data_IF_158723183467
#
_entry.id   IF_158723183467
#
_cell.length_a   1.000
_cell.length_b   1.000
_cell.length_c   1.000
_cell.angle_alpha   90.00
_cell.angle_beta   90.00
_cell.angle_gamma   90.00
#
_symmetry.space_group_name_H-M   'P 1'
#
loop_
_entity.id
_entity.type
_entity.pdbx_description
1 polymer ?
#
# COMPACT_ATOMS: atom_id res chain seq x y z
N UNK A 1 -13.37 -18.95 24.52
CA UNK A 1 -13.51 -19.80 23.97
C UNK A 1 -14.13 -21.24 24.77
N UNK A 2 -13.34 -21.30 26.22
CA UNK A 2 -14.18 -22.34 26.97
C UNK A 2 -15.64 -22.13 26.92
N UNK A 3 -16.47 -21.44 26.79
CA UNK A 3 -18.09 -21.62 26.95
C UNK A 3 -18.47 -22.83 25.35
N UNK A 4 -17.81 -22.04 24.54
CA UNK A 4 -18.32 -22.58 23.17
C UNK A 4 -17.65 -24.09 22.89
N UNK A 5 -16.26 -24.56 23.44
CA UNK A 5 -15.77 -25.69 23.90
C UNK A 5 -16.80 -26.39 24.47
N UNK A 6 -17.10 -26.49 25.63
CA UNK A 6 -18.17 -26.89 26.37
C UNK A 6 -19.44 -26.95 25.63
N UNK A 7 -19.98 -26.17 25.04
CA UNK A 7 -20.97 -26.05 24.33
C UNK A 7 -20.75 -27.47 22.81
N UNK A 8 -19.87 -27.44 22.70
CA UNK A 8 -19.65 -28.40 21.45
C UNK A 8 -19.37 -30.18 22.55
N UNK A 9 -19.08 -30.03 23.39
CA UNK A 9 -18.82 -31.51 24.37
C UNK A 9 -17.42 -31.62 24.84
N UNK A 10 -16.19 -30.33 24.62
CA UNK A 10 -15.32 -30.36 24.65
C UNK A 10 -14.99 -29.69 26.06
N UNK A 11 -13.78 -30.40 27.16
CA UNK A 11 -13.62 -29.96 28.17
C UNK A 11 -12.47 -29.06 28.15
N UNK A 12 -12.50 -27.84 28.90
CA UNK A 12 -11.10 -27.37 28.91
C UNK A 12 -10.34 -26.34 27.23
N UNK A 13 -10.02 -25.25 27.40
CA UNK A 13 -8.97 -24.67 26.63
C UNK A 13 -8.18 -24.39 26.60
N UNK A 14 -6.94 -24.83 26.37
CA UNK A 14 -5.61 -24.25 26.56
C UNK A 14 -5.09 -23.03 26.22
N UNK A 15 -4.38 -21.94 27.23
CA UNK A 15 -4.15 -20.86 27.02
C UNK A 15 -3.90 -20.35 25.85
N UNK A 16 -2.70 -21.26 24.96
CA UNK A 16 -1.94 -21.39 24.15
C UNK A 16 -3.09 -21.43 22.57
N UNK A 17 -4.24 -21.69 22.55
CA UNK A 17 -5.01 -21.27 22.02
C UNK A 17 -5.28 -19.72 21.52
N UNK A 18 -5.66 -19.07 22.67
CA UNK A 18 -5.92 -17.09 22.49
C UNK A 18 -4.66 -16.93 22.14
N UNK A 19 -3.33 -17.55 22.07
CA UNK A 19 -2.10 -16.99 21.79
C UNK A 19 -2.10 -17.14 20.07
N UNK A 20 -2.27 -18.48 19.64
CA UNK A 20 -2.46 -18.80 18.00
C UNK A 20 -3.77 -18.38 17.53
N UNK A 21 -4.77 -17.92 17.90
CA UNK A 21 -5.53 -17.17 17.52
C UNK A 21 -5.10 -15.77 17.68
N UNK A 22 -4.69 -15.21 18.48
CA UNK A 22 -4.37 -13.52 18.14
C UNK A 22 -3.38 -13.53 16.95
N UNK A 23 -2.11 -14.36 17.71
CA UNK A 23 -1.34 -14.26 15.89
C UNK A 23 -1.77 -14.52 14.49
N UNK A 24 -2.77 -15.63 14.34
CA UNK A 24 -3.75 -15.63 12.96
C UNK A 24 -4.34 -14.53 12.92
N UNK A 25 -5.18 -13.80 13.71
CA UNK A 25 -5.96 -12.78 13.67
C UNK A 25 -5.07 -11.24 13.57
N UNK A 26 -3.79 -11.15 13.76
CA UNK A 26 -2.63 -10.01 13.65
C UNK A 26 -2.24 -10.14 12.24
N UNK A 27 -2.14 -11.58 12.00
CA UNK A 27 -1.60 -11.68 10.52
C UNK A 27 -2.53 -11.32 9.47
N UNK A 28 -3.79 -12.03 9.88
CA UNK A 28 -5.25 -11.66 8.89
C UNK A 28 -5.52 -10.16 8.87
N UNK A 29 -5.18 -8.92 9.80
CA UNK A 29 -5.75 -7.68 9.75
C UNK A 29 -4.60 -7.29 8.88
N UNK A 30 -3.14 -7.20 9.05
CA UNK A 30 -2.23 -6.98 8.54
C UNK A 30 -2.15 -7.23 6.82
N UNK A 31 -2.79 -8.48 6.54
CA UNK A 31 -3.05 -8.81 5.49
C UNK A 31 -4.13 -7.75 4.91
N UNK A 32 -5.11 -7.54 5.40
CA UNK A 32 -6.29 -6.63 4.85
C UNK A 32 -5.95 -5.30 4.93
N UNK A 33 -4.99 -4.80 5.98
CA UNK A 33 -4.20 -3.55 6.15
C UNK A 33 -3.81 -3.43 4.73
N UNK A 34 -2.80 -4.17 4.49
CA UNK A 34 -1.70 -3.90 3.22
C UNK A 34 -2.54 -3.86 1.97
N UNK A 35 -3.95 -4.89 1.47
CA UNK A 35 -4.58 -4.64 0.99
C UNK A 35 -4.91 -3.29 -0.18
N UNK A 36 -5.37 -2.31 1.06
CA UNK A 36 -6.03 -1.10 0.59
C UNK A 36 -4.82 0.10 0.58
N UNK A 37 -4.01 -0.49 1.15
CA UNK A 37 -2.75 0.53 1.22
C UNK A 37 -1.85 -0.01 -0.16
N UNK A 38 -1.54 -0.93 -0.57
CA UNK A 38 -1.45 -1.52 -2.22
C UNK A 38 -2.25 -0.63 -3.18
N UNK A 39 -3.77 -0.96 -2.95
CA UNK A 39 -4.47 -0.17 -3.53
C UNK A 39 -4.32 1.39 -3.82
N UNK A 40 -4.45 2.33 -2.58
CA UNK A 40 -4.30 3.84 -2.64
C UNK A 40 -2.70 3.87 -3.11
N UNK A 41 -1.68 3.63 -3.04
CA UNK A 41 -0.48 3.39 -3.68
C UNK A 41 -0.02 3.44 -4.98
N UNK A 42 -0.75 2.73 -5.55
CA UNK A 42 -1.11 2.48 -7.27
C UNK A 42 -1.78 3.61 -7.86
N UNK A 43 -2.64 4.32 -7.07
CA UNK A 43 -3.12 5.53 -7.28
C UNK A 43 -1.85 6.67 -7.15
N UNK A 44 -1.39 6.83 -6.30
CA UNK A 44 -0.72 7.79 -5.78
C UNK A 44 0.65 8.54 -7.26
N UNK A 45 0.95 7.25 -7.98
CA UNK A 45 1.73 7.67 -9.22
C UNK A 45 2.70 6.35 -9.46
N UNK A 46 2.31 5.90 -10.29
CA UNK A 46 3.44 5.16 -11.10
C UNK A 46 4.16 6.56 -12.07
N UNK A 47 4.98 6.49 -11.25
CA UNK A 47 6.25 7.21 -11.83
C UNK A 47 6.89 6.67 -13.17
N UNK A 48 6.28 6.52 -14.15
CA UNK A 48 6.50 5.86 -15.40
C UNK A 48 7.95 6.92 -15.67
N UNK A 49 8.92 6.44 -15.46
CA UNK A 49 9.86 6.83 -16.27
C UNK A 49 10.73 6.19 -17.21
N UNK A 50 9.41 6.47 -18.84
CA UNK A 50 9.48 5.81 -19.59
C UNK A 50 10.64 6.35 -20.11
N UNK A 51 11.67 6.55 -19.91
CA UNK A 51 12.94 6.64 -20.81
C UNK A 51 12.90 6.39 -22.26
N UNK A 52 12.01 7.15 -22.90
CA UNK A 52 11.85 7.09 -24.64
C UNK A 52 11.56 8.67 -25.14
N UNK A 53 12.71 9.12 -24.33
CA UNK A 53 13.04 10.68 -25.04
C UNK A 53 13.86 10.26 -26.75
N UNK A 54 13.05 9.56 -28.00
CA UNK A 54 13.26 9.40 -29.03
C UNK A 54 13.99 10.68 -29.44
N UNK A 55 14.98 10.32 -30.76
CA UNK A 55 15.60 11.34 -31.53
C UNK A 55 16.39 12.34 -31.12
N UNK A 56 17.70 11.38 -31.07
CA UNK A 56 18.83 12.21 -31.90
C UNK A 56 18.69 13.16 -32.75
N UNK A 57 18.30 14.22 -32.74
CA UNK A 57 18.30 14.90 -33.72
C UNK A 57 19.61 15.61 -34.20
N UNK A 58 20.33 15.33 -35.44
CA UNK A 58 21.10 15.73 -35.86
C UNK A 58 21.13 17.30 -36.64
N UNK A 59 21.96 18.40 -35.48
CA UNK A 59 21.69 19.48 -35.73
C UNK A 59 23.13 19.77 -35.34
N UNK A 60 23.81 20.12 -36.67
CA UNK A 60 25.71 20.46 -36.68
C UNK A 60 25.55 22.15 -36.90
N UNK A 61 25.98 22.28 -34.86
CA UNK A 61 25.76 23.74 -35.21
C UNK A 61 27.10 24.16 -35.90
N UNK A 62 26.80 25.01 -36.91
CA UNK A 62 27.88 25.83 -37.42
C UNK A 62 28.19 26.98 -37.14
N UNK A 63 28.99 28.08 -36.85
CA UNK A 63 29.07 29.37 -36.45
C UNK A 63 28.34 30.09 -35.48
N UNK A 64 28.94 30.63 -34.59
CA UNK A 64 28.60 31.68 -33.62
C UNK A 64 27.96 31.64 -31.64
N UNK A 65 29.04 32.23 -31.36
CA UNK A 65 29.43 32.18 -29.91
C UNK A 65 28.63 31.04 -28.65
N UNK A 66 29.27 31.27 -27.92
CA UNK A 66 28.97 30.27 -26.44
C UNK A 66 29.18 31.76 -25.31
N UNK A 67 28.08 32.02 -24.67
CA UNK A 67 27.88 32.29 -23.30
C UNK A 67 28.21 31.53 -22.20
N UNK A 68 29.73 32.17 -22.10
CA UNK A 68 30.74 31.43 -20.56
C UNK A 68 30.86 31.81 -20.01
N UNK A 69 30.80 31.77 -18.75
CA UNK A 69 31.38 32.35 -17.29
C UNK A 69 30.94 30.64 -15.99
N UNK A 70 31.60 30.10 -15.68
CA UNK A 70 32.74 30.36 -14.41
C UNK A 70 32.80 31.30 -13.63
N UNK A 71 33.01 31.00 -12.71
CA UNK A 71 33.82 29.47 -11.83
C UNK A 71 32.62 28.43 -10.81
N UNK A 72 33.05 27.50 -9.93
CA UNK A 72 34.46 27.51 -9.43
C UNK A 72 34.08 25.90 -9.08
N UNK A 73 34.88 25.17 -8.11
CA UNK A 73 35.37 23.95 -7.70
C UNK A 73 34.29 23.07 -6.60
N UNK A 74 34.13 21.95 -6.93
CA UNK A 74 34.17 20.69 -5.82
C UNK A 74 33.57 21.23 -4.37
N UNK A 75 32.85 20.44 -4.28
CA UNK A 75 32.39 19.78 -3.07
C UNK A 75 31.96 18.10 -2.82
N UNK A 76 32.35 17.39 -1.94
CA UNK A 76 31.79 15.81 -1.76
C UNK A 76 30.35 15.66 -1.28
N UNK A 77 29.33 16.25 -2.35
CA UNK A 77 27.97 15.95 -1.93
C UNK A 77 27.36 14.47 -1.89
N UNK A 78 27.64 13.61 -1.20
CA UNK A 78 26.49 12.86 -0.82
C UNK A 78 25.33 13.01 -1.43
N UNK A 79 24.13 12.12 -2.30
CA UNK A 79 23.31 12.66 -2.39
C UNK A 79 21.74 12.89 -1.12
N UNK A 80 21.65 13.93 -1.55
CA UNK A 80 20.58 13.73 -0.42
C UNK A 80 19.68 12.43 -0.53
N UNK A 81 19.93 11.69 1.09
CA UNK A 81 18.73 10.89 1.13
C UNK A 81 17.52 11.73 1.25
N UNK A 82 16.82 11.73 0.08
CA UNK A 82 15.74 12.23 -0.01
C UNK A 82 14.53 10.95 0.81
N UNK A 83 14.65 11.40 1.99
CA UNK A 83 13.53 10.81 3.19
C UNK A 83 12.46 10.75 1.68
N UNK A 84 12.17 9.52 1.19
CA UNK A 84 10.84 9.98 0.61
C UNK A 84 9.48 10.19 1.72
N UNK A 85 9.38 11.68 1.48
CA UNK A 85 8.72 11.85 2.78
C UNK A 85 6.88 11.78 2.10
N UNK A 86 6.84 10.16 2.63
CA UNK A 86 5.77 9.45 2.33
C UNK A 86 4.67 9.99 2.83
N UNK A 87 4.16 11.40 2.27
CA UNK A 87 2.80 11.90 2.38
C UNK A 87 1.89 10.87 3.16
N UNK A 88 1.70 11.00 4.08
CA UNK A 88 0.67 9.83 4.97
C UNK A 88 -0.33 9.80 4.33
N UNK A 89 -0.40 8.97 3.49
CA UNK A 89 -2.00 8.48 2.07
C UNK A 89 -2.88 8.23 3.57
N UNK A 90 -4.00 9.45 4.10
CA UNK A 90 -5.59 9.24 4.59
C UNK A 90 -6.01 7.84 4.12
N UNK A 91 -6.39 6.90 4.75
CA UNK A 91 -7.35 5.62 4.56
C UNK A 91 -8.67 5.64 4.75
N UNK A 92 -9.30 5.42 3.57
CA UNK A 92 -10.80 5.94 4.00
C UNK A 92 -11.38 4.52 4.40
N UNK A 93 -12.54 4.78 5.09
CA UNK A 93 -13.37 3.78 4.99
C UNK A 93 -13.59 2.80 3.32
N UNK A 94 -13.84 4.02 2.36
CA UNK A 94 -14.08 3.92 1.19
C UNK A 94 -12.77 3.16 0.19
N UNK A 95 -11.83 3.09 0.99
CA UNK A 95 -10.58 2.70 0.09
C UNK A 95 -10.60 0.87 0.56
N UNK A 96 -10.94 0.82 2.06
CA UNK A 96 -10.73 -0.58 2.38
C UNK A 96 -12.05 -1.45 1.63
N UNK A 97 -13.44 -0.56 1.45
CA UNK A 97 -14.53 -1.11 0.73
C UNK A 97 -13.84 -1.52 -0.81
N UNK A 98 -12.98 -0.93 -1.55
CA UNK A 98 -12.75 -0.86 -3.15
C UNK A 98 -11.83 -1.90 -2.95
N UNK A 99 -10.55 -1.72 -1.96
CA UNK A 99 -9.57 -3.28 -1.91
C UNK A 99 -10.61 -4.19 -1.83
N UNK A 100 -11.56 -5.11 -0.72
CA UNK A 100 -12.18 -5.98 -0.77
C UNK A 100 -13.18 -6.27 -1.78
N UNK A 101 -14.34 -5.19 -2.95
CA UNK A 101 -14.75 -5.55 -3.45
C UNK A 101 -13.79 -6.02 -4.38
N UNK A 102 -12.54 -5.61 -4.77
CA UNK A 102 -11.75 -6.12 -5.97
C UNK A 102 -11.01 -7.44 -5.62
N UNK A 103 -10.98 -8.21 -4.24
CA UNK A 103 -10.67 -8.74 -3.93
C UNK A 103 -11.40 -9.75 -3.04
N UNK A 104 -12.95 -10.21 -2.86
CA UNK A 104 -13.39 -10.06 -1.64
C UNK A 104 -13.02 -11.83 -0.65
N UNK A 105 -12.68 -12.44 -1.42
CA UNK A 105 -12.17 -14.08 -0.62
C UNK A 105 -10.66 -13.63 -0.08
N UNK A 106 -10.42 -12.27 0.23
CA UNK A 106 -9.55 -11.88 1.11
C UNK A 106 -10.52 -11.48 3.00
N UNK A 107 -11.78 -11.82 2.67
CA UNK A 107 -12.40 -11.48 3.93
C UNK A 107 -12.85 -13.18 4.69
N UNK A 108 -12.48 -14.24 3.76
CA UNK A 108 -12.90 -15.36 4.27
C UNK A 108 -13.71 -16.16 3.51
N UNK A 109 -14.59 -17.20 4.64
CA UNK A 109 -15.59 -18.08 3.97
C UNK A 109 -16.63 -17.46 3.18
N UNK A 110 -16.85 -16.55 4.73
CA UNK A 110 -18.36 -15.85 4.54
C UNK A 110 -18.15 -14.26 3.80
N UNK A 111 -16.87 -14.35 3.19
CA UNK A 111 -17.13 -12.80 1.81
C UNK A 111 -18.09 -12.50 1.18
N UNK A 112 -18.92 -13.52 1.02
CA UNK A 112 -20.29 -12.56 0.11
C UNK A 112 -20.86 -11.63 1.14
N UNK A 113 -21.56 -12.08 2.66
CA UNK A 113 -22.32 -11.77 3.59
C UNK A 113 -21.66 -10.51 4.35
N UNK A 114 -20.19 -10.61 4.12
CA UNK A 114 -19.34 -9.62 4.93
C UNK A 114 -19.02 -8.24 4.14
N UNK A 115 -18.85 -8.66 2.53
CA UNK A 115 -18.65 -7.54 1.76
C UNK A 115 -20.19 -6.95 1.68
N UNK A 116 -21.25 -7.31 1.82
CA UNK A 116 -22.78 -6.77 2.04
C UNK A 116 -22.94 -5.93 3.19
N UNK A 117 -22.16 -6.46 4.28
CA UNK A 117 -22.07 -5.39 5.32
C UNK A 117 -20.72 -4.40 5.57
N UNK A 118 -20.09 -4.25 4.71
CA UNK A 118 -18.73 -3.49 4.51
C UNK A 118 -20.01 -2.48 3.54
N UNK A 119 -20.45 -2.44 2.43
CA UNK A 119 -21.54 -1.59 1.56
C UNK A 119 -22.04 -1.53 2.04
N UNK A 120 -23.16 -1.20 3.09
CA UNK A 120 -23.81 -0.90 3.86
C UNK A 120 -23.63 -0.06 4.84
N UNK A 121 -22.63 -0.30 5.80
CA UNK A 121 -21.80 0.77 6.69
C UNK A 121 -20.75 1.76 6.22
N UNK A 122 -20.25 1.65 5.00
CA UNK A 122 -19.03 2.55 4.44
C UNK A 122 -19.77 3.88 4.09
N UNK A 123 -20.84 4.30 4.03
CA UNK A 123 -21.31 5.87 3.88
C UNK A 123 -21.71 6.32 5.14
N UNK A 124 -21.24 5.88 6.33
CA UNK A 124 -21.60 6.60 7.71
C UNK A 124 -20.04 7.43 8.09
N UNK A 125 -19.39 7.69 7.02
CA UNK A 125 -17.76 8.54 7.52
C UNK A 125 -18.08 10.12 7.38
#
# INVERSE_FOLDING_TARGET
MEQIALAQGLEGVSVDSANILNHGLDSYMKGLIRSFIELVGSRSGHESKNNTNKHHSYMKLINGVRPGHQYQMQNSGKPPEVEEQRNPCEISLQDFRVAMELNPRKLGEDWPLLLEKICTHAFEE
#
